data_IF_698795911999
#
_entry.id   IF_698795911999
#
_cell.length_a   1.000
_cell.length_b   1.000
_cell.length_c   1.000
_cell.angle_alpha   90.00
_cell.angle_beta   90.00
_cell.angle_gamma   90.00
#
_symmetry.space_group_name_H-M   'P 1'
#
loop_
_entity.id
_entity.type
_entity.pdbx_description
1 polymer ?
#
# COMPACT_ATOMS: atom_id res chain seq x y z
N UNK A 1 -18.31 7.93 1.70
CA UNK A 1 -17.92 6.95 2.25
C UNK A 1 -18.42 5.82 0.61
N UNK A 2 -17.40 4.97 0.57
CA UNK A 2 -17.63 3.56 -0.56
C UNK A 2 -17.02 2.83 0.38
N UNK A 3 -17.76 1.52 0.19
CA UNK A 3 -17.22 0.00 0.70
C UNK A 3 -16.51 -0.24 -0.70
N UNK A 4 -14.94 -0.42 0.09
CA UNK A 4 -13.78 -0.89 -1.04
C UNK A 4 -13.79 -2.43 -1.64
N UNK A 5 -13.52 -2.71 -2.98
CA UNK A 5 -13.26 -3.98 -3.07
C UNK A 5 -12.27 -4.24 -2.22
N UNK A 6 -12.28 -5.86 -1.98
CA UNK A 6 -11.31 -7.09 -0.52
C UNK A 6 -11.06 -7.81 -1.06
N UNK A 7 -10.32 -8.49 -1.14
CA UNK A 7 -9.99 -9.79 -0.88
C UNK A 7 -9.48 -10.27 0.48
N UNK A 8 -9.69 -11.39 0.72
CA UNK A 8 -9.74 -12.63 1.59
C UNK A 8 -8.65 -13.42 1.61
N UNK A 9 -8.11 -13.52 2.71
CA UNK A 9 -7.20 -15.00 3.24
C UNK A 9 -7.34 -14.94 4.32
N UNK A 10 -6.61 -16.35 4.87
CA UNK A 10 -6.69 -17.65 6.03
C UNK A 10 -8.07 -17.62 6.78
N UNK A 11 -7.67 -17.75 8.09
CA UNK A 11 -8.68 -17.92 8.93
C UNK A 11 -10.11 -16.84 8.56
N UNK A 12 -10.94 -17.21 8.56
CA UNK A 12 -12.26 -15.99 8.63
C UNK A 12 -12.55 -16.12 10.31
N UNK A 13 -12.17 -16.68 10.84
CA UNK A 13 -12.59 -16.48 12.53
C UNK A 13 -11.52 -15.96 13.21
N UNK A 14 -10.18 -15.89 12.71
CA UNK A 14 -9.37 -15.26 12.96
C UNK A 14 -9.08 -13.94 13.14
N UNK A 15 -8.35 -13.72 14.15
CA UNK A 15 -7.58 -11.81 14.14
C UNK A 15 -7.75 -11.08 13.14
N UNK A 16 -8.56 -9.83 12.63
CA UNK A 16 -7.98 -9.57 11.79
C UNK A 16 -6.51 -8.51 11.25
N UNK A 17 -6.70 -8.78 10.01
CA UNK A 17 -5.08 -7.99 9.76
C UNK A 17 -6.23 -6.97 8.28
N UNK A 18 -6.14 -6.06 8.42
CA UNK A 18 -6.36 -5.10 7.43
C UNK A 18 -5.03 -4.79 6.68
N UNK A 19 -5.01 -5.00 4.80
CA UNK A 19 -3.71 -4.39 4.43
C UNK A 19 -3.75 -3.45 3.50
N UNK A 20 -3.43 -2.61 3.39
CA UNK A 20 -3.59 -1.35 2.62
C UNK A 20 -1.98 -1.10 1.05
N UNK A 21 -2.46 -1.02 -0.01
CA UNK A 21 -1.49 -1.10 -0.59
C UNK A 21 -0.93 0.40 -1.46
N UNK A 22 0.14 0.72 -1.94
CA UNK A 22 0.79 1.86 -2.16
C UNK A 22 0.33 2.19 -3.37
N UNK A 23 0.93 3.31 -3.74
CA UNK A 23 0.53 4.05 -4.54
C UNK A 23 0.70 3.02 -5.83
N UNK A 24 -0.86 3.30 -7.04
CA UNK A 24 -0.81 2.23 -8.10
C UNK A 24 -0.87 0.52 -7.97
N UNK A 25 -0.61 0.41 -6.80
CA UNK A 25 -1.03 -1.11 -6.68
C UNK A 25 -2.74 -1.64 -6.38
N UNK A 26 -2.31 -2.90 -6.20
CA UNK A 26 -3.64 -3.85 -5.84
C UNK A 26 -3.42 -4.24 -3.96
N UNK A 27 -4.86 -4.64 -4.13
CA UNK A 27 -4.78 -5.27 -3.11
C UNK A 27 -4.00 -6.90 -3.16
N UNK A 28 -4.03 -7.42 -3.97
CA UNK A 28 -3.35 -9.19 -4.51
C UNK A 28 -2.00 -9.07 -3.89
N UNK A 29 -1.06 -7.57 -3.83
CA UNK A 29 1.01 -7.50 -3.56
C UNK A 29 0.77 -8.35 -2.14
N UNK A 30 -0.76 -8.46 -1.26
CA UNK A 30 -0.43 -8.98 -0.04
C UNK A 30 -0.71 -10.35 0.28
N UNK A 31 -0.88 -11.16 -0.84
CA UNK A 31 -1.40 -12.76 -1.47
C UNK A 31 0.15 -13.04 -0.24
N UNK A 32 1.55 -13.16 -0.65
CA UNK A 32 2.71 -14.14 -0.25
C UNK A 32 2.45 -13.80 1.54
N UNK A 33 2.46 -12.46 1.97
CA UNK A 33 2.07 -11.78 3.34
C UNK A 33 1.24 -13.18 4.07
N UNK A 34 -0.11 -12.76 3.07
CA UNK A 34 -1.34 -13.73 3.70
C UNK A 34 -1.08 -14.91 4.01
N UNK A 35 -0.48 -15.50 3.56
CA UNK A 35 0.26 -17.21 3.28
C UNK A 35 1.08 -17.82 4.32
N UNK A 36 1.54 -16.23 5.07
CA UNK A 36 2.62 -16.34 6.50
C UNK A 36 1.48 -15.80 7.51
N UNK A 37 0.55 -15.68 7.48
CA UNK A 37 0.04 -15.30 8.69
C UNK A 37 -1.34 -15.70 8.84
N UNK A 38 -0.83 -17.54 9.45
CA UNK A 38 -1.35 -17.93 10.00
C UNK A 38 -2.23 -18.21 11.13
N UNK A 39 -3.80 -18.46 10.64
CA UNK A 39 -4.86 -18.14 12.08
C UNK A 39 -5.12 -16.98 12.10
N UNK A 40 -4.94 -15.94 10.93
CA UNK A 40 -5.32 -14.72 11.24
C UNK A 40 -6.59 -14.57 9.70
N UNK A 41 -7.23 -13.37 9.87
CA UNK A 41 -8.22 -13.61 8.91
C UNK A 41 -7.47 -12.01 7.97
N UNK A 42 -6.78 -12.33 7.23
CA UNK A 42 -6.05 -10.93 6.38
C UNK A 42 -7.16 -10.27 5.07
N UNK A 43 -7.69 -9.18 5.38
CA UNK A 43 -8.80 -8.50 4.29
C UNK A 43 -7.86 -7.67 3.23
N UNK A 44 -7.54 -7.58 2.45
CA UNK A 44 -6.73 -6.58 1.48
C UNK A 44 -7.61 -5.61 0.57
N UNK A 45 -7.66 -4.85 0.79
CA UNK A 45 -8.07 -3.43 -0.33
C UNK A 45 -7.44 -3.00 -1.20
N UNK A 46 -8.34 -2.69 -2.41
CA UNK A 46 -8.52 -1.87 -3.16
C UNK A 46 -8.08 -0.29 -3.42
N UNK A 47 -7.74 0.68 -3.11
CA UNK A 47 -8.27 1.80 -2.57
C UNK A 47 -8.87 2.53 -3.28
N UNK A 48 -9.65 3.45 -3.11
CA UNK A 48 -10.43 4.54 -4.15
C UNK A 48 -9.21 4.90 -5.20
N UNK A 49 -10.09 4.64 -6.29
CA UNK A 49 -9.39 5.03 -7.68
C UNK A 49 -8.49 3.72 -8.29
N UNK A 50 -8.07 3.00 -7.19
CA UNK A 50 -7.49 1.54 -8.21
C UNK A 50 -8.33 0.27 -8.34
N UNK A 51 -7.86 -0.56 -8.80
CA UNK A 51 -8.29 -2.01 -8.97
C UNK A 51 -9.76 -2.01 -9.33
N UNK A 52 -10.20 -2.83 -8.32
CA UNK A 52 -12.11 -2.66 -8.57
C UNK A 52 -12.57 -2.02 -7.96
N UNK A 53 -12.61 -1.34 -6.79
CA UNK A 53 -12.93 -0.09 -6.05
C UNK A 53 -13.31 0.95 -7.08
N UNK A 54 -14.27 1.62 -6.93
CA UNK A 54 -14.79 2.99 -7.06
C UNK A 54 -13.36 3.47 -7.71
N UNK A 55 -13.57 4.70 -8.83
CA UNK A 55 -13.08 5.32 -9.63
C UNK A 55 -13.02 6.84 -9.59
N UNK A 56 -14.41 7.21 -8.63
CA UNK A 56 -14.58 8.36 -8.29
C UNK A 56 -13.94 8.65 -7.53
N UNK A 57 -13.73 10.70 -7.93
CA UNK A 57 -13.29 11.42 -6.49
C UNK A 57 -14.22 11.14 -5.14
N UNK A 58 -13.90 12.14 -4.14
CA UNK A 58 -12.02 12.44 -3.85
C UNK A 58 -11.43 11.48 -4.00
N UNK A 59 -10.30 11.75 -4.50
CA UNK A 59 -9.29 10.98 -3.50
C UNK A 59 -8.21 11.81 -2.72
N UNK A 60 -9.14 11.91 -1.90
CA UNK A 60 -7.50 12.83 -0.84
C UNK A 60 -7.33 11.96 0.45
N UNK A 61 -6.33 11.78 1.75
CA UNK A 61 -6.41 11.19 2.84
C UNK A 61 -7.43 11.29 3.48
N UNK A 62 -8.04 11.90 3.65
CA UNK A 62 -9.31 11.65 4.81
C UNK A 62 -10.54 11.37 4.00
N UNK A 63 -10.64 11.06 2.53
CA UNK A 63 -11.35 10.52 2.14
C UNK A 63 -11.04 8.62 1.71
N UNK A 64 -9.89 8.64 1.68
CA UNK A 64 -9.24 7.15 1.98
C UNK A 64 -9.69 6.63 3.50
N UNK A 65 -9.14 7.45 4.09
CA UNK A 65 -9.71 6.89 5.74
C UNK A 65 -11.16 6.62 6.16
N UNK A 66 -12.27 7.73 5.76
CA UNK A 66 -13.33 7.47 5.62
C UNK A 66 -13.76 6.15 4.88
N UNK A 67 -13.38 5.48 3.77
CA UNK A 67 -13.42 4.26 2.96
C UNK A 67 -13.10 3.03 3.84
N UNK A 68 -11.73 3.16 4.51
CA UNK A 68 -10.97 2.02 4.54
C UNK A 68 -12.20 1.81 5.84
N UNK A 69 -12.17 2.86 7.05
CA UNK A 69 -13.42 2.78 8.13
C UNK A 69 -14.67 1.67 7.63
N UNK A 70 -15.54 2.47 6.93
CA UNK A 70 -16.59 2.00 6.16
C UNK A 70 -16.06 0.37 5.94
N UNK A 71 -15.37 0.40 5.15
CA UNK A 71 -15.44 -0.95 4.72
C UNK A 71 -14.75 -1.84 6.12
N UNK A 72 -14.29 -1.60 6.97
CA UNK A 72 -14.05 -2.52 8.17
C UNK A 72 -15.16 -2.83 8.76
N UNK A 73 -15.63 -1.90 9.10
CA UNK A 73 -17.73 -1.56 9.20
C UNK A 73 -18.44 -2.35 9.09
N UNK A 74 -18.30 -2.28 7.63
CA UNK A 74 -19.20 -3.03 6.51
C UNK A 74 -18.81 -4.90 6.50
N UNK A 75 -17.53 -4.77 6.84
CA UNK A 75 -17.02 -6.75 7.36
C UNK A 75 -16.73 -6.66 8.93
N UNK A 76 -18.16 -5.96 9.94
CA UNK A 76 -17.96 -6.55 11.33
C UNK A 76 -16.46 -6.39 11.79
N UNK A 77 -15.91 -5.45 11.33
CA UNK A 77 -14.03 -5.25 11.89
C UNK A 77 -13.98 -4.23 12.95
N UNK A 78 -14.18 -4.15 14.66
CA UNK A 78 -14.48 -2.80 15.12
C UNK A 78 -13.26 -2.32 15.44
N UNK A 79 -11.96 -2.99 15.47
CA UNK A 79 -10.29 -2.84 15.91
C UNK A 79 -9.79 -4.33 14.69
N UNK A 80 -8.60 -3.51 14.44
CA UNK A 80 -7.38 -4.62 13.89
C UNK A 80 -6.23 -3.98 14.06
N UNK A 81 -5.34 -4.98 13.08
CA UNK A 81 -3.66 -4.79 12.61
C UNK A 81 -3.89 -4.63 11.25
N UNK A 82 -3.38 -2.81 11.34
CA UNK A 82 -3.47 -2.52 9.76
C UNK A 82 -1.87 -2.27 9.69
N UNK A 83 -1.97 -3.03 7.98
CA UNK A 83 -0.56 -2.64 7.19
C UNK A 83 -1.03 -2.51 6.22
N UNK A 84 0.35 -1.18 6.15
CA UNK A 84 0.21 -0.37 4.86
C UNK A 84 1.51 0.04 4.27
N UNK A 85 1.67 -0.42 2.92
CA UNK A 85 2.85 0.08 2.24
C UNK A 85 2.85 1.42 1.44
N UNK A 86 4.13 2.45 2.06
CA UNK A 86 4.03 3.13 0.94
C UNK A 86 2.77 4.70 1.46
N UNK A 87 2.17 4.22 0.58
CA UNK A 87 0.68 4.97 0.60
C UNK A 87 -0.10 4.71 1.14
N UNK A 88 -0.35 3.46 1.45
CA UNK A 88 -1.06 2.79 2.90
C UNK A 88 -0.57 3.16 4.00
N UNK A 89 1.06 3.06 3.95
CA UNK A 89 1.39 3.57 5.50
C UNK A 89 1.01 4.68 6.15
N UNK A 90 1.09 5.35 4.89
CA UNK A 90 0.81 6.63 5.62
C UNK A 90 -0.72 6.91 6.00
N UNK A 91 -1.76 6.15 4.95
CA UNK A 91 -3.18 5.98 5.29
C UNK A 91 -3.01 5.32 6.56
N UNK A 92 -2.40 3.98 7.52
CA UNK A 92 -2.60 3.57 8.94
C UNK A 92 -2.17 5.04 9.63
N UNK A 93 -0.90 5.58 9.44
CA UNK A 93 -0.38 6.59 10.29
C UNK A 93 -1.78 7.75 10.39
N UNK A 94 -2.11 7.88 9.45
CA UNK A 94 -3.77 9.26 9.48
C UNK A 94 -4.89 8.11 9.96
N UNK A 95 -5.16 7.08 10.00
CA UNK A 95 -6.17 6.41 10.72
C UNK A 95 -6.04 6.35 12.42
N UNK A 96 -4.61 5.95 12.44
CA UNK A 96 -4.40 5.77 13.99
C UNK A 96 -4.40 6.93 14.77
N UNK A 97 -4.38 8.19 13.66
CA UNK A 97 -4.34 9.52 14.91
C UNK A 97 -5.82 9.92 14.48
N UNK A 98 -6.91 9.48 13.60
CA UNK A 98 -8.57 9.86 13.84
C UNK A 98 -8.71 9.32 14.48
N UNK A 99 -8.68 7.99 14.68
CA UNK A 99 -9.35 6.85 15.13
C UNK A 99 -8.55 5.89 16.20
N UNK A 100 -7.52 6.13 16.73
CA UNK A 100 -6.60 5.64 17.67
C UNK A 100 -7.04 4.11 17.67
N UNK A 101 -8.56 4.05 18.71
CA UNK A 101 -9.06 2.37 19.04
C UNK A 101 -9.44 1.43 18.03
N UNK A 102 -9.38 1.90 17.00
CA UNK A 102 -9.35 1.57 15.86
C UNK A 102 -8.28 0.33 15.18
N UNK A 103 -7.32 0.71 15.89
CA UNK A 103 -5.69 0.14 15.48
C UNK A 103 -5.02 -0.15 16.88
N UNK A 104 -5.20 -1.60 17.11
CA UNK A 104 -4.72 -2.68 17.58
C UNK A 104 -3.01 -2.73 17.44
N UNK A 105 -2.65 -2.66 16.18
CA UNK A 105 -1.09 -2.39 15.93
C UNK A 105 -0.99 -1.85 14.59
N UNK A 106 0.18 -0.99 14.50
CA UNK A 106 0.06 -0.67 13.13
C UNK A 106 1.60 -1.67 12.35
N UNK A 107 1.83 -1.85 10.95
CA UNK A 107 2.51 -2.13 10.15
C UNK A 107 2.76 -1.70 9.10
N UNK A 108 4.09 -0.99 8.78
CA UNK A 108 4.12 0.29 8.21
C UNK A 108 5.67 0.13 7.08
N UNK A 109 5.16 -0.60 5.84
CA UNK A 109 5.91 -1.14 4.99
C UNK A 109 6.58 -0.16 4.01
N UNK A 110 7.62 0.55 4.21
CA UNK A 110 7.88 1.53 3.51
C UNK A 110 7.20 2.62 3.63
N UNK A 111 6.71 3.19 4.34
CA UNK A 111 5.88 4.43 4.94
C UNK A 111 6.14 5.65 3.73
N UNK A 112 5.44 6.32 2.89
CA UNK A 112 5.79 7.60 2.65
C UNK A 112 4.92 8.71 3.41
N UNK A 113 5.67 8.61 4.22
CA UNK A 113 4.93 9.48 5.45
C UNK A 113 4.87 11.21 5.27
N UNK A 114 6.04 11.21 3.99
CA UNK A 114 6.25 12.84 3.63
C UNK A 114 6.88 12.69 2.31
N UNK A 115 7.09 12.98 1.24
CA UNK A 115 7.39 13.73 0.25
C UNK A 115 7.52 14.69 -0.09
N UNK A 116 9.13 15.21 -0.36
CA UNK A 116 9.51 16.30 -0.42
C UNK A 116 8.77 16.62 -2.21
N UNK A 117 7.82 18.02 -1.83
CA UNK A 117 7.31 18.78 -2.97
C UNK A 117 8.07 18.70 -4.21
N UNK A 118 9.13 18.75 -4.31
CA UNK A 118 9.82 18.58 -5.95
C UNK A 118 9.41 17.42 -6.38
N UNK A 119 9.71 16.18 -5.67
CA UNK A 119 9.74 15.16 -5.76
C UNK A 119 8.86 14.57 -6.51
N UNK A 120 7.73 15.13 -5.37
CA UNK A 120 5.94 14.98 -5.94
C UNK A 120 5.70 15.56 -6.66
N UNK A 121 5.94 16.57 -7.38
CA UNK A 121 5.42 17.55 -8.41
C UNK A 121 5.97 16.97 -9.94
N UNK A 122 7.44 16.34 -9.65
CA UNK A 122 7.94 15.63 -10.71
C UNK A 122 7.06 14.33 -11.27
N UNK A 123 7.00 13.25 -9.91
CA UNK A 123 6.47 12.20 -10.08
C UNK A 123 4.93 12.65 -10.58
N UNK A 124 3.76 13.38 -9.71
CA UNK A 124 2.64 13.72 -10.49
C UNK A 124 2.48 14.28 -11.92
N UNK A 125 3.38 15.09 -12.67
CA UNK A 125 3.89 15.41 -13.70
C UNK A 125 3.29 14.14 -14.54
N UNK A 126 4.68 12.99 -13.81
CA UNK A 126 4.39 11.84 -14.94
C UNK A 126 3.58 10.87 -15.39
N UNK A 127 2.35 10.85 -13.97
CA UNK A 127 1.21 10.58 -13.99
C UNK A 127 -0.16 11.18 -14.35
N UNK A 128 0.73 12.74 -15.49
CA UNK A 128 -0.13 13.48 -16.05
C UNK A 128 -0.27 12.65 -17.64
N UNK A 129 0.72 11.87 -18.27
CA UNK A 129 1.14 11.66 -19.30
C UNK A 129 0.08 10.16 -19.55
N UNK A 130 -0.08 9.65 -21.04
CA UNK A 130 -0.25 8.63 -21.62
C UNK A 130 0.17 6.93 -20.88
N UNK A 131 -1.14 6.62 -19.95
CA UNK A 131 -0.12 5.68 -18.83
C UNK A 131 -0.85 4.18 -19.93
N UNK A 132 -1.06 4.29 -21.45
CA UNK A 132 -1.41 3.19 -21.97
C UNK A 132 -0.32 2.64 -23.02
N UNK A 133 -0.56 1.72 -23.02
CA UNK A 133 1.13 0.45 -23.31
C UNK A 133 0.43 -0.56 -24.77
N UNK A 134 1.03 -0.66 -25.81
CA UNK A 134 0.63 -1.67 -27.12
C UNK A 134 0.71 -3.09 -26.05
N UNK A 135 1.75 -3.42 -25.62
CA UNK A 135 1.41 -4.96 -24.73
C UNK A 135 1.58 -5.13 -23.70
N UNK A 136 1.48 -6.08 -22.54
CA UNK A 136 1.65 -6.51 -21.28
C UNK A 136 3.08 -6.43 -21.06
N UNK A 137 4.18 -6.30 -22.07
CA UNK A 137 5.42 -6.51 -21.78
C UNK A 137 5.59 -4.56 -21.84
N UNK A 138 5.31 -4.01 -22.67
CA UNK A 138 5.43 -2.74 -22.37
C UNK A 138 5.05 -2.19 -21.47
N UNK A 139 4.18 -2.47 -20.46
CA UNK A 139 3.60 -1.89 -19.67
C UNK A 139 4.41 -2.14 -18.35
N UNK A 140 5.17 -3.32 -18.28
CA UNK A 140 6.13 -4.20 -17.15
C UNK A 140 7.42 -3.30 -17.86
N UNK A 141 7.78 -3.13 -19.07
CA UNK A 141 9.05 -2.71 -18.97
C UNK A 141 9.39 -1.35 -18.48
N UNK A 142 8.12 -0.16 -18.90
CA UNK A 142 8.18 1.02 -18.39
C UNK A 142 7.95 0.94 -16.96
N UNK A 143 7.23 0.10 -16.55
CA UNK A 143 7.06 0.05 -14.87
C UNK A 143 8.56 0.17 -14.15
N UNK A 144 9.00 -1.17 -14.52
CA UNK A 144 10.24 -1.37 -14.23
C UNK A 144 11.58 -0.03 -14.20
N UNK A 145 11.09 0.73 -15.64
CA UNK A 145 11.92 1.70 -15.91
C UNK A 145 12.08 3.21 -14.94
N UNK A 146 10.77 3.00 -14.49
CA UNK A 146 10.52 3.93 -13.69
C UNK A 146 11.44 4.34 -12.51
N UNK A 147 12.15 3.67 -12.38
CA UNK A 147 12.66 4.14 -11.51
C UNK A 147 12.37 3.68 -9.71
N UNK A 148 11.21 3.57 -9.65
CA UNK A 148 10.76 3.11 -8.20
C UNK A 148 10.60 1.41 -7.66
N UNK A 149 10.98 0.24 -8.78
CA UNK A 149 11.11 -1.06 -9.11
C UNK A 149 12.26 -1.52 -9.27
N UNK A 150 13.31 -0.69 -9.18
CA UNK A 150 14.45 -1.19 -9.52
C UNK A 150 15.41 -2.28 -8.61
N UNK A 151 14.68 -2.92 -7.88
CA UNK A 151 15.17 -4.06 -7.45
C UNK A 151 13.81 -4.99 -7.19
N UNK A 152 12.85 -5.04 -8.04
CA UNK A 152 11.93 -5.83 -7.94
C UNK A 152 12.27 -6.71 -9.49
N UNK A 153 12.05 -8.43 -9.09
CA UNK A 153 12.10 -8.96 -10.08
C UNK A 153 10.83 -9.46 -11.10
N UNK A 154 11.24 -8.81 -12.71
CA UNK A 154 10.72 -8.80 -13.74
C UNK A 154 9.28 -10.09 -13.21
N UNK A 155 9.47 -10.89 -13.19
CA UNK A 155 8.28 -12.32 -12.68
C UNK A 155 7.08 -11.88 -12.11
N UNK A 156 7.69 -10.90 -11.05
CA UNK A 156 7.23 -10.05 -9.43
C UNK A 156 5.56 -9.34 -10.50
N UNK A 157 6.00 -8.65 -11.48
CA UNK A 157 5.39 -7.43 -12.12
C UNK A 157 4.44 -8.41 -13.23
N UNK A 158 5.05 -10.03 -13.70
CA UNK A 158 4.16 -10.47 -14.57
C UNK A 158 3.20 -10.85 -14.01
N UNK A 159 2.94 -11.66 -12.84
CA UNK A 159 2.39 -12.16 -12.13
C UNK A 159 0.87 -10.90 -11.54
N UNK A 160 1.59 -9.74 -11.12
CA UNK A 160 0.66 -9.14 -11.15
C UNK A 160 0.03 -7.91 -12.53
N UNK A 161 0.78 -8.26 -13.32
CA UNK A 161 -0.45 -7.70 -15.07
C UNK A 161 -1.12 -8.52 -15.23
N UNK A 162 -1.27 -10.00 -14.99
CA UNK A 162 -2.24 -11.38 -14.76
C UNK A 162 -3.55 -10.03 -14.23
N UNK A 163 -3.74 -9.88 -13.04
CA UNK A 163 -4.30 -9.60 -12.36
C UNK A 163 -4.96 -8.19 -12.45
N UNK A 164 -3.72 -7.20 -12.48
CA UNK A 164 -4.48 -6.00 -12.55
C UNK A 164 -4.09 -4.62 -13.44
N UNK A 165 -3.70 -5.67 -15.00
CA UNK A 165 -3.66 -4.88 -16.41
C UNK A 165 -4.71 -4.87 -17.06
N UNK A 166 -5.14 -3.89 -17.29
CA UNK A 166 -6.89 -4.71 -18.48
C UNK A 166 -6.67 -3.79 -19.71
N UNK A 167 -6.76 -4.48 -20.59
CA UNK A 167 -7.25 -4.41 -22.39
C UNK A 167 -8.44 -3.33 -22.20
N UNK A 168 -8.25 -2.29 -23.00
CA UNK A 168 -9.11 -1.04 -23.07
C UNK A 168 -9.99 -1.48 -24.36
N UNK A 169 -11.01 -0.87 -25.08
CA UNK A 169 -11.58 -1.17 -25.83
C UNK A 169 -10.72 -0.91 -26.95
N UNK A 170 -10.14 0.10 -27.11
CA UNK A 170 -9.19 0.92 -28.21
C UNK A 170 -7.82 -0.38 -28.48
N UNK A 171 -8.07 -1.27 -27.94
CA UNK A 171 -6.63 -2.74 -28.00
C UNK A 171 -5.92 -2.17 -26.96
N UNK A 172 -5.37 -1.13 -26.20
CA UNK A 172 -4.45 -1.23 -25.93
C UNK A 172 -4.38 -1.52 -24.27
N UNK A 173 -3.22 -1.33 -23.19
CA UNK A 173 -3.47 -1.96 -21.94
C UNK A 173 -2.74 -1.04 -21.17
N UNK A 174 -3.35 -0.72 -20.15
CA UNK A 174 -3.44 -0.24 -18.65
C UNK A 174 -3.68 -0.39 -17.56
N UNK A 175 -2.66 -0.28 -16.53
CA UNK A 175 -3.23 -0.44 -14.98
C UNK A 175 -4.04 -0.20 -14.45
N UNK A 176 -5.15 -0.82 -13.67
CA UNK A 176 -6.15 -0.70 -13.31
C UNK A 176 -6.26 0.59 -11.75
N UNK A 177 -5.56 1.73 -12.37
CA UNK A 177 -5.87 2.47 -11.84
C UNK A 177 -6.71 4.33 -12.52
N UNK A 178 -6.93 5.33 -11.43
CA UNK A 178 -7.05 5.99 -12.29
C UNK A 178 -6.16 7.63 -11.79
N UNK A 179 -5.46 7.91 -13.03
CA UNK A 179 -4.60 8.87 -13.08
C UNK A 179 -4.59 9.83 -12.12
N UNK A 180 -5.93 10.58 -12.12
CA UNK A 180 -6.00 11.60 -11.39
C UNK A 180 -5.83 11.34 -9.92
N UNK A 181 -6.09 10.08 -9.08
CA UNK A 181 -6.45 9.76 -8.30
C UNK A 181 -4.60 9.54 -7.55
N UNK A 182 -3.69 8.93 -8.50
CA UNK A 182 -1.69 9.48 -8.42
C UNK A 182 -1.97 10.69 -8.52
N UNK A 183 -2.25 11.51 -9.55
CA UNK A 183 -1.86 12.82 -9.08
C UNK A 183 -2.03 13.62 -7.67
N UNK A 184 -3.48 13.35 -7.05
CA UNK A 184 -3.79 13.82 -6.24
C UNK A 184 -3.24 13.27 -5.06
N UNK A 185 -2.83 12.01 -5.21
CA UNK A 185 -2.10 11.09 -3.79
C UNK A 185 -0.26 11.85 -3.91
N UNK A 186 0.12 11.58 -4.82
CA UNK A 186 1.44 12.81 -4.91
C UNK A 186 1.26 13.89 -4.02
N UNK A 187 0.05 15.16 -4.67
CA UNK A 187 0.25 16.01 -3.75
C UNK A 187 0.16 16.20 -2.10
N UNK A 188 -1.07 15.15 -1.89
CA UNK A 188 -1.42 14.57 -0.53
C UNK A 188 -0.12 14.27 0.31
N UNK A 189 0.96 13.69 -0.27
CA UNK A 189 2.22 12.95 -0.11
C UNK A 189 3.36 14.19 0.63
N UNK A 190 2.89 15.49 -0.41
CA UNK A 190 3.52 16.74 0.08
C UNK A 190 3.40 17.08 0.78
N UNK A 191 2.08 17.15 1.70
CA UNK A 191 1.86 17.74 3.05
C UNK A 191 2.79 17.05 4.34
N UNK A 192 2.77 17.79 5.44
CA UNK A 192 3.22 17.03 6.52
C UNK A 192 3.10 15.97 6.90
N UNK A 193 4.02 15.10 7.60
CA UNK A 193 3.77 14.13 8.12
C UNK A 193 2.69 13.84 9.39
N UNK A 194 1.63 13.01 8.97
CA UNK A 194 1.18 12.59 10.71
C UNK A 194 1.99 12.12 11.72
N UNK A 195 1.72 12.00 13.32
CA UNK A 195 2.28 11.48 14.04
C UNK A 195 2.45 10.41 14.00
N UNK A 196 3.64 9.66 14.27
CA UNK A 196 3.78 8.05 14.43
C UNK A 196 2.58 7.75 15.01
N UNK A 197 2.19 6.18 14.71
CA UNK A 197 0.87 5.53 15.71
C UNK A 197 1.46 5.18 16.81
N UNK A 198 0.37 5.77 18.24
CA UNK A 198 0.84 5.52 19.66
C UNK A 198 0.98 4.15 19.78
N UNK A 199 -0.13 3.11 19.03
CA UNK A 199 0.04 1.87 19.48
C UNK A 199 1.46 1.14 19.06
N UNK A 200 1.33 -0.16 19.57
CA UNK A 200 2.20 -1.48 19.05
C UNK A 200 2.91 -0.91 17.26
N UNK A 201 3.67 -0.48 16.89
CA UNK A 201 4.17 -0.51 15.62
C UNK A 201 6.00 -1.20 15.47
N UNK A 202 5.61 -1.55 14.01
CA UNK A 202 6.15 -2.18 13.66
C UNK A 202 6.56 -1.22 12.09
N UNK A 203 7.86 -0.48 11.45
CA UNK A 203 8.10 0.02 10.59
C UNK A 203 9.30 -1.25 9.78
N UNK A 204 9.14 -1.30 8.44
CA UNK A 204 9.67 -2.01 7.51
C UNK A 204 10.24 -1.12 6.83
N UNK A 205 11.65 -0.83 6.65
CA UNK A 205 12.06 -0.29 5.83
C UNK A 205 12.91 -0.90 4.75
N UNK A 206 12.97 -0.38 3.31
CA UNK A 206 13.79 -0.91 2.69
C UNK A 206 15.44 -0.27 2.60
N UNK A 207 16.71 -1.03 2.33
CA UNK A 207 17.75 -0.17 2.56
C UNK A 207 18.26 0.23 1.55
N UNK A 208 17.87 0.00 0.67
CA UNK A 208 17.76 0.93 -0.91
C UNK A 208 16.64 1.50 -1.37
N UNK A 209 15.50 1.92 -0.52
CA UNK A 209 14.53 2.57 -0.71
C UNK A 209 14.86 3.98 -1.21
N UNK A 210 14.14 4.88 -2.03
CA UNK A 210 14.50 5.96 -2.12
C UNK A 210 13.76 6.91 -1.40
N UNK A 211 12.78 6.53 -0.43
CA UNK A 211 12.30 7.16 0.43
C UNK A 211 13.00 7.50 1.89
N UNK A 212 12.81 8.87 1.97
CA UNK A 212 13.88 8.92 3.42
C UNK A 212 12.97 9.12 4.61
N UNK A 213 12.72 7.40 5.17
CA UNK A 213 12.09 7.59 6.21
C UNK A 213 12.57 7.71 7.57
N UNK A 214 12.64 8.89 8.17
CA UNK A 214 13.42 9.22 9.45
C UNK A 214 12.87 8.24 10.60
N UNK A 215 12.18 7.34 11.04
CA UNK A 215 12.03 6.67 11.93
C UNK A 215 12.22 6.68 13.45
N UNK A 216 11.45 7.27 14.37
CA UNK A 216 11.89 7.89 15.83
C UNK A 216 12.22 6.69 16.74
N UNK A 217 12.82 7.07 17.54
CA UNK A 217 13.30 5.72 18.98
C UNK A 217 11.89 6.24 19.97
N UNK A 218 11.05 5.72 19.74
CA UNK A 218 9.96 5.53 20.62
C UNK A 218 9.60 3.75 20.85
N UNK A 219 9.20 3.91 22.62
CA UNK A 219 9.03 2.50 23.08
C UNK A 219 8.13 1.37 22.75
N UNK A 220 7.25 1.81 21.51
CA UNK A 220 6.25 1.26 21.17
C UNK A 220 6.67 0.97 19.62
N UNK A 221 7.33 1.91 18.83
CA UNK A 221 7.99 2.20 17.68
C UNK A 221 9.24 0.68 17.58
N UNK A 222 9.22 -0.07 16.06
CA UNK A 222 10.45 -1.61 16.33
C UNK A 222 10.32 -1.24 14.86
N UNK A 223 11.84 -0.94 14.27
CA UNK A 223 12.07 -0.60 13.13
C UNK A 223 13.40 -1.51 12.69
N UNK A 224 13.35 -2.38 11.56
CA UNK A 224 13.55 -3.50 10.96
C UNK A 224 13.62 -2.88 9.58
N UNK A 225 15.21 -2.35 8.68
CA UNK A 225 16.09 -3.02 7.93
C UNK A 225 15.89 -4.20 6.63
N UNK A 226 15.27 -4.02 5.70
CA UNK A 226 15.36 -5.47 4.40
C UNK A 226 16.90 -4.78 3.69
N UNK A 227 17.14 -6.15 3.23
CA UNK A 227 17.96 -5.60 2.29
C UNK A 227 17.79 -4.57 0.49
N UNK A 228 16.44 -4.27 0.08
CA UNK A 228 15.79 -4.27 -1.11
C UNK A 228 15.78 -2.88 -1.08
N UNK A 229 14.88 -2.36 -2.34
CA UNK A 229 14.06 -1.20 -2.72
C UNK A 229 13.06 -0.86 -1.67
N UNK A 230 12.40 0.22 -2.33
CA UNK A 230 10.61 0.73 -1.50
C UNK A 230 9.60 -0.40 -1.51
N UNK A 231 9.86 -1.14 -2.70
CA UNK A 231 8.62 -2.70 -3.02
C UNK A 231 8.94 -3.79 -1.77
N UNK A 232 8.97 -3.41 -0.50
CA UNK A 232 9.65 -4.44 0.17
C UNK A 232 8.37 -5.77 0.16
N UNK A 233 7.48 -6.21 -0.11
CA UNK A 233 6.64 -7.11 -0.15
C UNK A 233 7.09 -8.00 -1.45
N UNK A 234 7.70 -7.04 -2.06
CA UNK A 234 8.60 -8.17 -3.62
C UNK A 234 9.89 -8.07 -3.55
N UNK A 235 10.55 -7.06 -3.07
CA UNK A 235 12.14 -7.05 -2.94
C UNK A 235 12.61 -7.94 -2.32
N UNK A 236 11.87 -8.12 -0.79
CA UNK A 236 12.52 -9.14 0.24
C UNK A 236 11.17 -9.61 0.76
N UNK A 237 10.62 -10.57 0.16
CA UNK A 237 9.41 -10.89 0.57
C UNK A 237 9.07 -11.91 1.95
N UNK A 238 10.54 -12.74 1.97
CA UNK A 238 10.99 -13.65 3.50
C UNK A 238 11.28 -12.43 4.24
N UNK A 239 12.00 -11.75 4.37
CA UNK A 239 12.60 -10.77 5.38
C UNK A 239 11.55 -9.86 5.96
N UNK A 240 10.50 -9.38 5.01
CA UNK A 240 9.88 -8.97 5.34
C UNK A 240 8.50 -9.44 5.91
N UNK A 241 8.03 -10.89 5.18
CA UNK A 241 7.32 -11.65 6.43
C UNK A 241 7.55 -12.01 7.33
N UNK A 242 8.92 -12.21 7.62
CA UNK A 242 9.48 -12.93 9.14
C UNK A 242 9.81 -11.64 9.94
N UNK A 243 9.44 -10.33 9.82
CA UNK A 243 9.89 -9.28 10.70
C UNK A 243 7.91 -8.93 11.02
N UNK A 244 7.13 -9.37 10.03
CA UNK A 244 5.54 -9.09 10.27
C UNK A 244 5.48 -10.06 11.40
N UNK A 245 5.40 -10.98 10.81
CA UNK A 245 4.94 -12.43 11.84
C UNK A 245 5.54 -12.73 13.36
N UNK A 246 6.82 -12.14 13.70
CA UNK A 246 7.63 -12.11 14.62
C UNK A 246 6.99 -10.94 15.77
N UNK A 247 6.61 -9.71 14.77
CA UNK A 247 5.93 -8.88 15.22
C UNK A 247 4.62 -8.73 15.86
N UNK A 248 3.69 -9.70 15.11
CA UNK A 248 2.56 -10.36 15.32
C UNK A 248 1.91 -11.68 16.73
N UNK A 249 3.25 -12.11 16.34
CA UNK A 249 3.24 -12.97 17.30
C UNK A 249 4.00 -12.79 18.78
N UNK A 250 4.09 -11.68 19.13
CA UNK A 250 4.61 -11.13 20.51
C UNK A 250 2.88 -10.15 21.00
#
# INVERSE_FOLDING_TARGET
MAQLHVVEWGDPSGAPVICIHGLTGPSGRYRQLAERLEGRRVIAVDLRGHGRSTWEAPWRIETHVADLLATADGLGVGSATWIGHSLGGRLVAELARAEPERVERAVLLDPAMHIEPAVASERAALALGDLSFGSPDEAIDARLGDGSLFTTPRETLVAEAEAHLERRDDGRYRWRYAPAAAVTAWSELATPQPPWPECPTLVVVGAKSWIRNRVPRLPHLTSVPVPGGHSVLWDDPEETAAAVVAFLGR
#
